data_IF_213021960385
#
_entry.id   IF_213021960385
#
_cell.length_a   1.000
_cell.length_b   1.000
_cell.length_c   1.000
_cell.angle_alpha   90.00
_cell.angle_beta   90.00
_cell.angle_gamma   90.00
#
_symmetry.space_group_name_H-M   'P 1'
#
loop_
_entity.id
_entity.type
_entity.pdbx_description
1 polymer ?
#
# COMPACT_ATOMS: atom_id res chain seq x y z
N UNK A 1 -17.44 24.11 -32.51
CA UNK A 1 -17.22 25.11 -31.42
C UNK A 1 -17.74 25.25 -29.70
N UNK A 2 -19.17 24.30 -30.18
CA UNK A 2 -20.16 24.45 -29.05
C UNK A 2 -19.31 23.67 -27.32
N UNK A 3 -18.92 22.35 -27.96
CA UNK A 3 -17.85 21.45 -27.13
C UNK A 3 -17.02 22.47 -26.03
N UNK A 4 -16.23 23.55 -26.72
CA UNK A 4 -15.15 24.30 -25.68
C UNK A 4 -15.90 24.98 -24.52
N UNK A 5 -16.89 25.97 -25.63
CA UNK A 5 -17.85 26.88 -24.25
C UNK A 5 -18.86 26.26 -23.16
N UNK A 6 -19.00 24.66 -23.31
CA UNK A 6 -19.31 23.51 -22.43
C UNK A 6 -18.65 23.05 -21.00
N UNK A 7 -16.98 23.25 -21.46
CA UNK A 7 -16.12 23.03 -20.92
C UNK A 7 -15.28 24.00 -20.25
N UNK A 8 -15.31 25.07 -20.82
CA UNK A 8 -15.03 26.91 -19.97
C UNK A 8 -15.91 26.85 -18.79
N UNK A 9 -17.61 26.49 -19.05
CA UNK A 9 -18.66 27.16 -18.16
C UNK A 9 -18.64 26.26 -16.73
N UNK A 10 -17.93 24.33 -17.08
CA UNK A 10 -17.74 23.83 -15.90
C UNK A 10 -16.50 24.23 -15.10
N UNK A 11 -15.30 24.35 -15.58
CA UNK A 11 -14.37 25.15 -15.28
C UNK A 11 -14.43 26.14 -14.28
N UNK A 12 -15.24 27.35 -15.04
CA UNK A 12 -15.42 28.62 -13.89
C UNK A 12 -16.29 27.99 -12.67
N UNK A 13 -17.81 27.90 -12.94
CA UNK A 13 -18.18 27.05 -12.05
C UNK A 13 -17.38 26.21 -10.63
N UNK A 14 -16.79 25.51 -10.88
CA UNK A 14 -15.97 24.59 -10.11
C UNK A 14 -14.75 25.64 -9.94
N UNK A 15 -14.57 26.69 -10.01
CA UNK A 15 -13.71 28.00 -9.50
C UNK A 15 -14.30 28.57 -8.77
N UNK A 16 -15.74 28.95 -8.64
CA UNK A 16 -16.49 29.69 -7.64
C UNK A 16 -16.97 28.97 -6.78
N UNK A 17 -16.53 27.65 -6.59
CA UNK A 17 -16.98 26.94 -5.21
C UNK A 17 -15.87 26.64 -4.66
N UNK A 18 -14.80 26.73 -5.17
CA UNK A 18 -13.41 26.87 -4.46
C UNK A 18 -12.56 25.41 -4.35
N UNK A 19 -13.07 24.41 -5.62
CA UNK A 19 -12.81 23.09 -5.82
C UNK A 19 -11.77 23.49 -7.05
N UNK A 20 -11.11 24.07 -7.52
CA UNK A 20 -10.45 24.58 -8.52
C UNK A 20 -9.54 26.22 -8.48
N UNK A 21 -7.94 25.78 -7.94
CA UNK A 21 -7.76 27.07 -8.60
C UNK A 21 -7.29 27.52 -9.75
N UNK A 22 -6.42 28.68 -10.52
CA UNK A 22 -6.36 29.19 -11.56
C UNK A 22 -5.13 28.48 -11.13
N UNK A 23 -4.13 28.02 -12.21
CA UNK A 23 -2.66 27.87 -12.48
C UNK A 23 -1.44 27.45 -11.81
N UNK A 24 -1.73 26.24 -11.19
CA UNK A 24 -0.99 25.83 -10.37
C UNK A 24 0.54 25.43 -11.19
N UNK A 25 1.61 26.15 -11.43
CA UNK A 25 2.71 25.54 -11.58
C UNK A 25 3.22 24.68 -11.85
N UNK A 26 3.30 23.90 -12.91
CA UNK A 26 3.90 22.66 -12.61
C UNK A 26 4.85 22.07 -11.75
N UNK A 27 5.87 23.25 -11.43
CA UNK A 27 7.12 22.91 -10.70
C UNK A 27 6.29 22.77 -9.05
N UNK A 28 4.65 23.25 -9.04
CA UNK A 28 4.65 23.31 -7.44
C UNK A 28 4.17 22.13 -7.07
N UNK A 29 3.13 21.65 -7.98
CA UNK A 29 2.47 20.41 -8.05
C UNK A 29 3.25 19.28 -6.95
N UNK A 30 4.65 18.96 -7.93
CA UNK A 30 5.31 18.24 -7.14
C UNK A 30 6.05 17.80 -5.48
N UNK A 31 5.54 19.51 -4.85
CA UNK A 31 6.18 19.32 -3.58
C UNK A 31 5.08 19.17 -2.82
N UNK A 32 3.54 19.50 -3.25
CA UNK A 32 2.24 18.81 -2.36
C UNK A 32 1.84 18.27 -2.35
N UNK A 33 2.23 16.93 -3.74
CA UNK A 33 1.97 15.92 -3.66
C UNK A 33 2.99 14.70 -2.51
N UNK A 34 4.20 15.60 -2.12
CA UNK A 34 5.00 14.30 -1.68
C UNK A 34 4.43 14.43 -0.45
N UNK A 35 3.89 15.90 0.66
CA UNK A 35 3.48 15.89 1.68
C UNK A 35 2.38 15.29 1.98
N UNK A 36 1.88 14.87 0.52
CA UNK A 36 0.45 14.06 0.94
C UNK A 36 0.83 12.70 0.82
N UNK A 37 2.08 12.69 -0.11
CA UNK A 37 2.15 10.86 0.25
C UNK A 37 3.21 10.51 1.30
N UNK A 38 3.83 11.19 2.19
CA UNK A 38 4.44 10.88 3.26
C UNK A 38 3.40 10.72 4.57
N UNK A 39 2.44 11.67 4.23
CA UNK A 39 1.53 11.60 5.15
C UNK A 39 0.37 10.40 4.99
N UNK A 40 0.30 9.58 3.77
CA UNK A 40 -0.20 8.60 3.02
C UNK A 40 0.41 7.61 4.23
N UNK A 41 1.57 7.53 3.44
CA UNK A 41 2.65 6.21 3.74
C UNK A 41 2.53 6.16 5.54
N UNK A 42 2.86 7.29 6.35
CA UNK A 42 2.21 7.31 7.64
C UNK A 42 1.22 6.57 8.03
N UNK A 43 0.08 7.13 7.46
CA UNK A 43 -1.26 6.29 7.47
C UNK A 43 -1.37 5.17 7.64
N UNK A 44 -1.21 4.41 6.65
CA UNK A 44 -0.96 3.18 6.21
C UNK A 44 -0.11 2.20 6.90
N UNK A 45 0.76 2.70 7.14
CA UNK A 45 1.63 2.13 8.03
C UNK A 45 0.86 1.90 9.85
N UNK A 46 0.39 2.88 10.27
CA UNK A 46 -0.03 3.31 11.46
C UNK A 46 -1.34 2.24 11.29
N UNK A 47 -2.37 2.05 10.36
CA UNK A 47 -3.21 1.62 10.05
C UNK A 47 -2.79 0.03 10.39
N UNK A 48 -1.85 -0.79 9.37
CA UNK A 48 -1.37 -1.64 9.42
C UNK A 48 -0.94 -2.13 10.84
N UNK A 49 -0.47 -0.74 11.25
CA UNK A 49 0.46 -1.05 12.80
C UNK A 49 -0.91 -1.56 13.87
N UNK A 50 -2.04 -0.83 13.82
CA UNK A 50 -3.05 -1.27 14.52
C UNK A 50 -3.68 -2.78 14.74
N UNK A 51 -3.06 -3.78 13.50
CA UNK A 51 -3.31 -5.03 14.01
C UNK A 51 -2.22 -5.60 13.98
N UNK A 52 -0.79 -5.26 15.19
CA UNK A 52 0.38 -6.31 15.51
C UNK A 52 -0.36 -6.64 16.87
N UNK A 53 -0.70 -8.38 16.30
CA UNK A 53 -1.08 -8.94 17.61
C UNK A 53 -1.95 -9.97 17.24
N UNK A 54 -2.56 -9.70 15.77
CA UNK A 54 -3.79 -10.38 15.52
C UNK A 54 -3.38 -11.46 14.67
N UNK A 55 -4.08 -12.92 14.25
CA UNK A 55 -3.90 -13.80 14.09
C UNK A 55 -3.19 -13.88 12.84
N UNK A 56 -2.54 -14.55 11.89
CA UNK A 56 -1.97 -15.05 10.91
C UNK A 56 -3.74 -16.08 10.01
N UNK A 57 -3.97 -15.56 9.75
CA UNK A 57 -5.03 -16.50 8.79
C UNK A 57 -5.04 -16.75 7.05
N UNK A 58 -4.75 -18.06 6.71
CA UNK A 58 -4.26 -17.97 5.17
C UNK A 58 -5.86 -17.19 4.29
N UNK A 59 -5.66 -16.86 3.43
CA UNK A 59 -6.72 -16.22 2.51
C UNK A 59 -7.11 -14.96 3.27
N UNK A 60 -6.98 -14.62 4.95
CA UNK A 60 -7.80 -13.50 5.51
C UNK A 60 -7.07 -12.20 5.50
N UNK A 61 -8.29 -11.36 5.49
CA UNK A 61 -8.05 -9.76 5.29
C UNK A 61 -9.03 -9.39 4.50
N UNK A 62 -9.66 -8.57 4.87
CA UNK A 62 -10.65 -7.56 4.09
C UNK A 62 -10.22 -6.06 3.86
N UNK A 63 -10.97 -5.28 3.16
CA UNK A 63 -10.20 -3.54 3.05
C UNK A 63 -11.04 -3.00 4.19
N UNK A 64 -11.50 -3.91 5.46
CA UNK A 64 -12.15 -3.32 6.46
C UNK A 64 -11.40 -3.66 8.03
N UNK A 65 -10.89 -5.02 7.89
CA UNK A 65 -10.46 -5.26 8.86
C UNK A 65 -9.84 -7.21 8.62
N UNK A 66 -9.45 -7.78 9.60
CA UNK A 66 -9.04 -9.06 9.86
C UNK A 66 -10.29 -10.37 9.30
N UNK A 67 -10.30 -10.96 8.90
CA UNK A 67 -11.37 -11.87 7.80
C UNK A 67 -11.11 -13.23 8.36
N UNK A 68 -12.08 -14.11 8.18
CA UNK A 68 -11.60 -15.91 8.08
C UNK A 68 -11.08 -16.07 6.84
N UNK A 69 -10.01 -16.75 6.87
CA UNK A 69 -9.50 -16.93 5.35
C UNK A 69 -9.51 -18.38 4.56
N UNK A 70 -9.34 -18.64 4.09
CA UNK A 70 -9.51 -19.59 2.83
C UNK A 70 -8.77 -21.34 3.19
N UNK A 71 -8.96 -22.25 3.03
CA UNK A 71 -8.18 -23.93 3.07
C UNK A 71 -7.87 -23.44 5.10
N UNK A 72 -6.04 -23.62 4.87
CA UNK A 72 -5.97 -23.96 6.38
C UNK A 72 -6.43 -22.47 7.17
N UNK A 73 -6.89 -21.38 6.64
CA UNK A 73 -7.43 -20.23 7.07
C UNK A 73 -8.83 -19.83 7.34
N UNK A 74 -9.27 -21.21 6.99
CA UNK A 74 -10.96 -20.89 6.90
C UNK A 74 -11.45 -21.27 8.64
N UNK A 75 -10.63 -21.49 9.23
CA UNK A 75 -11.29 -21.71 11.09
C UNK A 75 -10.92 -20.14 11.54
N UNK A 76 -9.97 -19.28 10.95
CA UNK A 76 -9.27 -18.01 12.09
C UNK A 76 -9.90 -16.93 11.18
N UNK A 77 -9.94 -16.12 12.27
CA UNK A 77 -10.14 -14.32 12.16
C UNK A 77 -8.91 -13.88 11.81
N UNK A 78 -7.96 -13.21 10.80
CA UNK A 78 -6.85 -12.76 10.67
C UNK A 78 -6.53 -12.16 9.26
N UNK A 79 -5.05 -12.15 9.22
CA UNK A 79 -4.48 -11.89 7.74
C UNK A 79 -3.65 -12.68 7.26
N UNK A 80 -3.35 -12.92 5.90
CA UNK A 80 -2.37 -13.56 5.45
C UNK A 80 -1.26 -12.00 5.27
N UNK A 81 -0.34 -12.11 4.55
CA UNK A 81 0.66 -11.13 4.16
C UNK A 81 -0.10 -9.99 2.94
N UNK A 82 -0.31 -10.56 2.00
CA UNK A 82 -1.62 -9.77 0.92
C UNK A 82 -2.51 -8.94 1.41
N UNK A 83 -3.28 -9.59 1.87
CA UNK A 83 -4.49 -9.19 3.06
C UNK A 83 -4.05 -8.16 3.55
N UNK A 84 -3.18 -7.96 4.57
CA UNK A 84 -2.54 -7.31 5.88
C UNK A 84 -2.25 -6.20 4.77
N UNK A 85 -1.31 -5.84 3.42
CA UNK A 85 -1.15 -4.88 2.47
C UNK A 85 -2.07 -4.04 1.84
N UNK A 86 -3.37 -5.03 1.83
CA UNK A 86 -4.16 -4.63 1.02
C UNK A 86 -5.30 -4.01 1.63
N UNK A 87 -5.70 -4.24 2.58
CA UNK A 87 -6.08 -3.73 3.91
C UNK A 87 -5.96 -2.20 4.66
N UNK A 88 -3.93 -2.01 4.43
CA UNK A 88 -3.17 -0.98 4.63
C UNK A 88 -3.68 0.00 3.88
N UNK A 89 -3.13 0.29 2.34
CA UNK A 89 -3.74 1.15 1.52
C UNK A 89 -5.02 1.23 1.21
N UNK A 90 -6.13 0.26 1.69
CA UNK A 90 -7.34 1.15 1.34
C UNK A 90 -7.32 1.87 2.11
N UNK A 91 -6.85 2.09 3.32
CA UNK A 91 -6.95 3.37 4.32
C UNK A 91 -6.85 4.66 3.10
N UNK A 92 -6.21 4.38 2.33
CA UNK A 92 -5.43 5.91 1.30
C UNK A 92 -6.20 5.70 0.27
N UNK A 93 -7.30 5.34 0.05
CA UNK A 93 -8.18 5.11 -1.13
C UNK A 93 -7.38 4.32 -2.17
N UNK A 94 -6.04 3.46 -1.98
CA UNK A 94 -5.67 2.49 -2.79
C UNK A 94 -5.84 1.30 -2.54
N UNK A 95 -6.52 0.80 -4.02
CA UNK A 95 -6.74 -0.79 -3.74
C UNK A 95 -5.87 -2.13 -4.88
N UNK A 96 -4.95 -2.30 -3.64
CA UNK A 96 -3.83 -3.43 -4.05
C UNK A 96 -4.88 -4.57 -4.63
N UNK A 97 -4.18 -5.50 -5.41
CA UNK A 97 -4.56 -6.97 -6.05
C UNK A 97 -4.75 -7.84 -4.67
N UNK A 98 -5.51 -8.97 -4.75
CA UNK A 98 -5.43 -9.65 -3.67
C UNK A 98 -3.88 -10.86 -3.47
N UNK A 99 -3.56 -11.01 -4.25
CA UNK A 99 -2.20 -11.67 -4.51
C UNK A 99 -1.09 -11.17 -4.15
N UNK A 100 -0.03 -11.62 -3.99
CA UNK A 100 1.13 -10.86 -3.50
C UNK A 100 1.88 -10.84 -5.16
N UNK A 101 1.94 -11.62 -5.63
CA UNK A 101 2.64 -11.48 -6.92
C UNK A 101 1.96 -10.72 -7.91
N UNK A 102 0.62 -10.24 -7.94
CA UNK A 102 -0.15 -9.02 -8.55
C UNK A 102 0.37 -8.05 -7.95
N UNK A 103 0.26 -7.68 -6.21
CA UNK A 103 0.83 -6.68 -5.52
C UNK A 103 2.41 -6.56 -6.33
N UNK A 104 3.32 -7.20 -6.40
CA UNK A 104 4.14 -6.69 -6.55
C UNK A 104 4.61 -6.11 -8.18
N UNK A 105 3.66 -6.29 -9.25
CA UNK A 105 3.55 -5.31 -10.23
C UNK A 105 2.63 -4.04 -10.12
N UNK A 106 2.07 -4.32 -8.84
CA UNK A 106 0.65 -2.91 -8.95
C UNK A 106 2.12 -1.42 -8.88
N UNK A 107 2.34 -1.42 -8.62
CA UNK A 107 3.60 0.32 -8.73
C UNK A 107 5.09 -0.01 -9.02
N UNK A 108 5.77 1.22 -8.54
CA UNK A 108 7.13 1.16 -9.29
C UNK A 108 8.25 0.41 -8.84
N UNK A 109 8.82 -0.23 -9.18
CA UNK A 109 9.99 -1.07 -9.04
C UNK A 109 11.09 -0.45 -8.75
N UNK A 110 11.74 -0.39 -7.36
CA UNK A 110 12.70 0.09 -6.58
C UNK A 110 13.79 -1.19 -6.29
N UNK A 111 14.99 -0.55 -6.47
CA UNK A 111 16.16 -1.64 -6.44
C UNK A 111 16.23 -1.73 -4.63
N UNK A 112 15.99 -3.09 -4.07
CA UNK A 112 16.18 -3.27 -2.62
C UNK A 112 16.66 -1.82 -1.94
N UNK A 113 18.18 -1.93 -2.48
CA UNK A 113 19.02 -0.70 -1.26
C UNK A 113 18.66 0.85 -1.49
N UNK A 114 17.57 1.00 -2.45
CA UNK A 114 16.84 2.49 -2.48
C UNK A 114 15.44 2.40 -1.76
N UNK A 115 15.42 1.21 -1.04
CA UNK A 115 13.99 0.87 -0.48
C UNK A 115 13.57 1.93 0.64
N UNK A 116 12.29 2.66 0.67
CA UNK A 116 12.54 3.41 1.56
C UNK A 116 11.04 3.19 2.43
N UNK A 117 10.78 3.55 3.57
CA UNK A 117 10.18 3.15 4.61
C UNK A 117 8.55 3.47 4.03
N UNK A 118 7.38 2.64 3.78
CA UNK A 118 6.53 2.59 2.99
C UNK A 118 6.11 1.66 1.72
N UNK A 119 7.98 1.45 1.31
CA UNK A 119 7.60 0.12 0.28
C UNK A 119 7.44 -0.78 0.73
N UNK A 120 6.64 -1.62 -0.62
CA UNK A 120 7.07 -3.28 0.07
C UNK A 120 7.50 -4.16 -0.75
N UNK A 121 8.01 -4.96 0.48
CA UNK A 121 9.32 -6.06 0.03
C UNK A 121 8.25 -7.19 -0.37
N UNK A 122 9.45 -8.25 -0.90
CA UNK A 122 8.67 -9.05 -1.63
C UNK A 122 9.58 -10.57 -1.91
N UNK A 123 9.47 -12.11 -1.45
CA UNK A 123 9.70 -13.15 -1.69
C UNK A 123 9.15 -13.86 -2.43
N UNK A 124 10.87 -14.55 -3.01
CA UNK A 124 9.92 -16.26 -4.05
C UNK A 124 9.96 -15.60 -5.19
N UNK A 125 9.91 -16.71 -6.40
CA UNK A 125 9.90 -16.05 -7.50
C UNK A 125 8.68 -15.37 -8.23
N UNK A 126 8.43 -13.97 -8.82
CA UNK A 126 7.61 -12.96 -9.30
C UNK A 126 6.77 -12.32 -7.63
N UNK A 127 7.27 -12.59 -6.71
CA UNK A 127 6.88 -11.78 -5.31
C UNK A 127 5.86 -12.72 -4.68
N UNK A 128 5.49 -14.31 -5.20
CA UNK A 128 4.32 -15.27 -5.19
C UNK A 128 4.30 -15.66 -3.59
N UNK A 129 5.20 -16.19 -2.86
CA UNK A 129 5.53 -16.34 -1.70
C UNK A 129 5.10 -15.61 -0.43
N UNK A 130 5.31 -14.53 -0.42
CA UNK A 130 5.76 -13.54 0.49
C UNK A 130 5.79 -12.00 0.26
N UNK A 131 5.18 -11.01 1.22
CA UNK A 131 5.00 -9.42 1.21
C UNK A 131 5.03 -9.26 2.82
N UNK A 132 5.86 -7.61 2.44
CA UNK A 132 5.84 -7.22 3.95
C UNK A 132 5.60 -5.56 4.08
N UNK A 133 5.06 -4.72 4.96
CA UNK A 133 5.58 -2.94 4.55
C UNK A 133 6.67 -2.77 5.05
N UNK A 134 7.68 -2.04 4.47
CA UNK A 134 9.07 -2.00 4.63
C UNK A 134 8.67 -0.50 5.74
N UNK A 135 9.51 -0.95 7.12
CA UNK A 135 9.35 0.36 8.07
C UNK A 135 10.44 1.87 8.24
N UNK A 136 11.83 1.05 7.19
CA UNK A 136 13.14 1.90 7.65
C UNK A 136 13.85 1.44 8.68
N UNK A 137 14.41 1.36 8.22
CA UNK A 137 16.03 1.23 10.22
C UNK A 137 16.14 -0.56 10.04
N UNK A 138 16.13 -1.39 8.68
CA UNK A 138 16.23 -2.58 8.19
C UNK A 138 14.88 -3.68 9.20
N UNK A 139 13.98 -2.96 9.62
CA UNK A 139 12.45 -3.32 9.85
C UNK A 139 11.80 -3.25 8.46
N UNK A 140 10.30 -4.30 9.24
CA UNK A 140 9.06 -4.70 8.56
C UNK A 140 8.23 -5.09 9.10
N UNK A 141 6.82 -4.82 8.74
CA UNK A 141 5.74 -5.33 9.29
C UNK A 141 4.57 -6.19 8.93
N UNK A 142 4.37 -7.58 9.53
CA UNK A 142 3.74 -8.71 8.28
C UNK A 142 2.90 -9.50 8.82
N UNK A 143 2.41 -10.29 8.34
CA UNK A 143 1.73 -11.26 8.77
C UNK A 143 2.46 -12.63 7.85
N UNK A 144 3.08 -13.47 8.89
CA UNK A 144 4.35 -14.14 8.27
C UNK A 144 3.92 -15.50 8.37
N UNK A 145 3.07 -16.00 8.93
CA UNK A 145 3.16 -17.29 8.46
C UNK A 145 1.85 -17.96 10.20
N UNK A 146 1.04 -18.87 9.42
CA UNK A 146 0.38 -19.69 10.50
C UNK A 146 1.20 -19.95 11.75
N UNK A 147 0.22 -19.78 12.90
CA UNK A 147 0.60 -19.81 14.63
C UNK A 147 1.81 -18.65 14.39
N UNK A 148 1.94 -17.35 13.89
CA UNK A 148 2.41 -16.27 13.90
C UNK A 148 1.80 -15.21 13.96
N UNK A 149 1.49 -14.47 15.19
CA UNK A 149 0.54 -13.20 15.17
C UNK A 149 1.50 -12.17 14.19
N UNK A 150 0.79 -11.08 13.77
CA UNK A 150 1.04 -9.98 12.88
C UNK A 150 2.07 -9.36 13.89
N UNK A 151 3.34 -8.87 13.33
CA UNK A 151 4.67 -8.36 13.66
C UNK A 151 5.61 -7.80 13.20
N UNK A 152 6.00 -6.82 14.08
CA UNK A 152 7.33 -6.43 13.72
C UNK A 152 8.66 -7.48 13.29
N UNK A 153 9.08 -7.62 12.23
CA UNK A 153 10.66 -8.60 12.24
C UNK A 153 11.66 -7.49 11.74
N UNK A 154 12.98 -8.14 11.75
CA UNK A 154 14.03 -7.80 10.95
C UNK A 154 14.13 -8.63 9.21
N UNK A 155 14.29 -6.98 8.41
CA UNK A 155 14.16 -7.53 7.01
C UNK A 155 15.24 -8.78 6.76
N UNK A 156 14.66 -9.79 6.07
CA UNK A 156 14.90 -11.40 5.36
C UNK A 156 15.34 -11.16 3.74
N UNK A 157 16.57 -10.91 4.00
CA UNK A 157 17.29 -10.89 2.40
C UNK A 157 17.43 -12.07 1.05
N UNK A 158 17.42 -13.18 1.81
CA UNK A 158 17.35 -14.71 1.51
C UNK A 158 15.96 -14.81 0.82
N UNK A 159 15.63 -15.18 -0.40
CA UNK A 159 15.17 -15.46 -1.68
C UNK A 159 14.20 -13.68 -1.64
N UNK A 160 14.71 -12.87 -1.39
CA UNK A 160 13.81 -11.48 -1.69
C UNK A 160 13.98 -11.09 -2.87
N UNK A 161 13.01 -10.52 -3.81
CA UNK A 161 12.86 -10.58 -4.94
C UNK A 161 14.06 -8.81 -5.94
N UNK A 162 14.31 -9.22 -6.83
CA UNK A 162 15.05 -8.04 -7.55
C UNK A 162 14.83 -6.60 -6.98
N UNK A 163 13.56 -6.68 -6.93
CA UNK A 163 12.88 -5.19 -6.56
C UNK A 163 11.99 -5.35 -5.62
N UNK A 164 11.97 -3.84 -4.69
CA UNK A 164 10.79 -3.67 -4.18
C UNK A 164 9.75 -3.06 -4.53
N UNK A 165 8.55 -2.42 -4.30
CA UNK A 165 7.28 -2.17 -4.73
C UNK A 165 7.03 -0.47 -4.01
N UNK A 166 7.31 0.28 -4.41
CA UNK A 166 6.80 1.78 -4.15
C UNK A 166 5.70 2.15 -4.44
N UNK A 167 4.35 2.22 -4.01
CA UNK A 167 3.03 2.41 -4.24
C UNK A 167 2.83 3.82 -4.05
N UNK A 168 3.08 4.35 -3.13
CA UNK A 168 2.71 6.40 -2.89
C UNK A 168 4.42 6.85 -2.76
N UNK A 169 4.66 7.45 -4.11
CA UNK A 169 5.48 8.41 -4.02
C UNK A 169 5.28 9.71 -3.10
N UNK A 170 6.95 9.49 -1.99
CA UNK A 170 7.46 10.43 -1.56
C UNK A 170 8.71 11.09 -2.00
#
# INVERSE_FOLDING_TARGET
>A
MATQTAMSMGRNFLSSLGLVSPAADPSTSVRGNRVNGAQAIEYVIRRAGTQIGVPYSWGGGSLTGPSRGVDQGAGTVGFDCSGLTRFAFAGVGVLLPRWSGDQYDAGRKVPPSQAKRGDLLFWGPGGSQHEAIYLGGGQMLEAQQTGVPIKISPVRTSGMTPYVVRIIES
#
